data_IF_225955428552
#
_entry.id   IF_225955428552
#
_cell.length_a   1.000
_cell.length_b   1.000
_cell.length_c   1.000
_cell.angle_alpha   90.00
_cell.angle_beta   90.00
_cell.angle_gamma   90.00
#
_symmetry.space_group_name_H-M   'P 1'
#
loop_
_entity.id
_entity.type
_entity.pdbx_description
1 polymer ?
#
# COMPACT_ATOMS: atom_id res chain seq x y z
N UNK A 1 27.18 -16.31 18.33
CA UNK A 1 27.09 -15.22 17.45
C UNK A 1 25.97 -16.13 16.13
N UNK A 2 25.37 -15.49 16.61
CA UNK A 2 24.38 -16.33 15.60
C UNK A 2 24.50 -15.76 13.79
N UNK A 3 24.06 -16.47 13.13
CA UNK A 3 24.69 -16.26 11.99
C UNK A 3 24.02 -14.81 11.14
N UNK A 4 25.04 -14.25 10.82
CA UNK A 4 24.19 -12.98 10.51
C UNK A 4 23.70 -12.72 8.73
N UNK A 5 24.11 -13.92 8.28
CA UNK A 5 24.19 -13.94 7.00
C UNK A 5 22.54 -14.89 6.43
N UNK A 6 21.82 -15.72 7.46
CA UNK A 6 20.62 -16.64 7.44
C UNK A 6 19.65 -15.19 7.68
N UNK A 7 19.44 -14.55 8.65
CA UNK A 7 18.85 -13.35 9.32
C UNK A 7 18.18 -12.34 7.69
N UNK A 8 19.69 -12.41 6.69
CA UNK A 8 19.50 -11.20 5.71
C UNK A 8 18.25 -12.27 4.54
N UNK A 9 19.06 -13.51 3.93
CA UNK A 9 18.22 -14.15 3.40
C UNK A 9 16.49 -14.72 3.67
N UNK A 10 16.48 -14.41 4.98
CA UNK A 10 14.76 -14.90 5.63
C UNK A 10 14.31 -13.17 5.25
N UNK A 11 14.79 -12.46 5.90
CA UNK A 11 14.01 -11.27 5.25
C UNK A 11 13.74 -11.04 4.18
N UNK A 12 14.40 -11.36 3.00
CA UNK A 12 14.71 -11.28 1.58
C UNK A 12 13.32 -12.24 0.89
N UNK A 13 13.28 -13.70 1.67
CA UNK A 13 12.03 -14.36 1.33
C UNK A 13 11.39 -14.05 2.02
N UNK A 14 11.00 -13.35 2.95
CA UNK A 14 9.42 -12.62 3.65
C UNK A 14 8.98 -11.54 2.84
N UNK A 15 10.02 -10.68 2.12
CA UNK A 15 9.52 -9.47 1.46
C UNK A 15 9.19 -10.04 0.38
N UNK A 16 9.55 -10.56 -0.18
CA UNK A 16 8.79 -11.33 -1.66
C UNK A 16 7.60 -12.70 -1.30
N UNK A 17 7.57 -13.79 -0.04
CA UNK A 17 6.44 -13.93 0.18
C UNK A 17 4.89 -13.10 0.19
N UNK A 18 5.71 -11.27 1.23
CA UNK A 18 4.75 -10.61 1.33
C UNK A 18 4.27 -9.75 -0.24
N UNK A 19 4.77 -9.79 -1.10
CA UNK A 19 4.22 -9.09 -2.33
C UNK A 19 4.08 -10.55 -3.03
N UNK A 20 3.85 -11.34 -3.53
CA UNK A 20 3.57 -12.46 -4.05
C UNK A 20 2.02 -12.66 -3.19
N UNK A 21 2.33 -12.86 -1.87
CA UNK A 21 0.69 -12.89 -1.19
C UNK A 21 -0.06 -11.52 -1.97
N UNK A 22 0.73 -10.41 -1.31
CA UNK A 22 -0.24 -9.11 -1.69
C UNK A 22 -0.57 -8.97 -3.20
N UNK A 23 -0.17 -9.53 -3.99
CA UNK A 23 -0.40 -9.71 -5.29
C UNK A 23 -1.68 -10.62 -5.61
N UNK A 24 -1.48 -11.59 -5.00
CA UNK A 24 -2.69 -12.92 -5.58
C UNK A 24 -3.89 -12.66 -4.57
N UNK A 25 -3.65 -12.25 -3.36
CA UNK A 25 -4.72 -12.28 -2.90
C UNK A 25 -5.58 -10.87 -2.71
N UNK A 26 -5.13 -9.70 -2.59
CA UNK A 26 -4.93 -8.47 -3.68
C UNK A 26 -5.31 -7.44 -4.74
N UNK A 27 -4.76 -8.27 -5.33
CA UNK A 27 -4.53 -7.80 -6.57
C UNK A 27 -3.41 -6.67 -6.24
N UNK A 28 -2.64 -6.35 -5.67
CA UNK A 28 -1.87 -5.33 -5.39
C UNK A 28 -0.38 -5.54 -6.29
N UNK A 29 -0.31 -5.24 -7.39
CA UNK A 29 0.06 -5.73 -8.44
C UNK A 29 1.38 -4.31 -8.82
N UNK A 30 2.20 -4.82 -8.54
CA UNK A 30 4.25 -4.05 -8.81
C UNK A 30 3.95 -2.38 -9.53
N UNK A 31 2.89 -2.34 -10.42
CA UNK A 31 2.13 -0.93 -10.84
C UNK A 31 1.38 -0.44 -9.85
N UNK A 32 0.36 -0.93 -9.27
CA UNK A 32 -0.40 -0.48 -8.08
C UNK A 32 0.20 0.07 -6.96
N UNK A 33 1.11 -0.56 -6.84
CA UNK A 33 1.89 -0.55 -5.64
C UNK A 33 3.10 0.90 -5.68
N UNK A 34 3.28 1.06 -7.24
CA UNK A 34 4.04 2.29 -7.03
C UNK A 34 2.90 3.29 -7.71
N UNK A 35 2.08 2.79 -7.66
CA UNK A 35 0.78 4.49 -7.98
C UNK A 35 0.47 5.11 -6.78
N UNK A 36 0.39 3.64 -6.00
CA UNK A 36 -0.40 3.96 -4.15
C UNK A 36 0.90 4.49 -3.47
N UNK A 37 2.01 4.05 -3.55
CA UNK A 37 3.03 4.57 -2.42
C UNK A 37 3.79 5.85 -3.26
N UNK A 38 4.12 6.01 -4.41
CA UNK A 38 4.70 7.06 -4.97
C UNK A 38 6.03 6.43 -5.01
N UNK A 39 6.55 5.47 -5.40
CA UNK A 39 7.92 4.47 -5.20
C UNK A 39 7.79 4.03 -6.72
N UNK A 40 9.09 4.54 -7.47
CA UNK A 40 9.16 4.22 -8.68
C UNK A 40 8.89 2.73 -8.95
N UNK A 41 8.19 2.37 -10.36
CA UNK A 41 8.10 1.72 -10.67
C UNK A 41 9.10 0.30 -10.83
N UNK A 42 10.22 1.04 -11.82
CA UNK A 42 11.20 -0.05 -11.48
C UNK A 42 11.56 -0.63 -10.07
N UNK A 43 12.01 0.57 -8.99
CA UNK A 43 12.10 -0.06 -7.66
C UNK A 43 11.46 -1.07 -7.09
N UNK A 44 10.29 -1.18 -7.22
CA UNK A 44 9.43 -1.77 -6.62
C UNK A 44 9.56 -3.59 -7.62
N UNK A 45 9.40 -3.57 -8.86
CA UNK A 45 9.47 -4.42 -9.55
C UNK A 45 11.69 -5.21 -8.94
N UNK A 46 12.52 -4.29 -8.56
CA UNK A 46 13.73 -4.98 -8.60
C UNK A 46 13.54 -5.48 -7.02
N UNK A 47 12.14 -5.52 -6.01
CA UNK A 47 11.98 -6.25 -5.12
C UNK A 47 11.33 -7.59 -5.22
N UNK A 48 10.92 -7.73 -6.85
CA UNK A 48 10.55 -9.35 -6.84
C UNK A 48 10.97 -10.30 -8.21
N UNK A 49 12.44 -9.55 -8.29
CA UNK A 49 13.14 -10.24 -9.03
C UNK A 49 13.81 -11.74 -8.23
N UNK A 50 13.55 -12.92 -9.61
CA UNK A 50 13.84 -14.35 -8.70
C UNK A 50 15.36 -14.67 -8.54
N UNK A 51 16.29 -13.89 -9.26
CA UNK A 51 17.54 -13.98 -8.76
C UNK A 51 18.62 -13.21 -8.18
N UNK A 52 17.88 -12.22 -7.57
CA UNK A 52 18.12 -11.34 -7.14
C UNK A 52 17.59 -10.04 -6.73
N UNK A 53 17.14 -10.32 -5.87
CA UNK A 53 15.70 -9.45 -4.84
C UNK A 53 16.49 -8.46 -4.23
N UNK A 54 16.01 -7.41 -4.22
CA UNK A 54 16.44 -5.51 -4.02
C UNK A 54 16.47 -5.90 -1.91
N UNK A 55 16.70 -5.23 -1.41
CA UNK A 55 16.27 -5.60 -0.09
C UNK A 55 15.45 -3.64 -0.02
N UNK A 56 14.36 -3.84 0.15
CA UNK A 56 13.70 -2.77 0.29
C UNK A 56 14.23 -1.86 1.81
N UNK A 57 14.32 -0.53 0.92
CA UNK A 57 14.69 0.40 2.55
C UNK A 57 13.51 0.42 3.64
N UNK A 58 14.27 1.01 4.70
CA UNK A 58 12.97 1.17 5.37
C UNK A 58 12.06 2.23 5.59
N UNK A 59 12.03 3.29 4.34
CA UNK A 59 10.99 4.48 3.76
C UNK A 59 10.25 3.82 3.01
N UNK A 60 10.52 2.99 2.15
CA UNK A 60 9.84 2.27 1.66
C UNK A 60 8.87 0.91 2.20
N UNK A 61 9.23 0.74 3.37
CA UNK A 61 8.57 -0.02 3.93
C UNK A 61 7.57 0.15 4.84
N UNK A 62 7.71 1.58 5.31
CA UNK A 62 6.65 2.31 5.73
C UNK A 62 5.66 2.44 4.82
N UNK A 63 6.18 3.02 3.92
CA UNK A 63 5.04 3.65 2.42
C UNK A 63 4.20 2.11 1.93
N UNK A 64 4.86 0.75 2.43
CA UNK A 64 4.37 -0.37 1.77
C UNK A 64 3.24 -0.52 2.87
N UNK A 65 3.76 -0.43 4.27
CA UNK A 65 2.54 -0.37 5.40
C UNK A 65 1.37 0.07 5.09
N UNK A 66 1.11 0.99 4.42
CA UNK A 66 0.17 2.18 4.13
C UNK A 66 -0.86 1.32 3.20
N UNK A 67 -0.39 0.27 2.94
CA UNK A 67 -0.97 -0.12 1.73
C UNK A 67 -1.38 -1.96 1.42
N UNK A 68 -0.07 -2.41 1.81
CA UNK A 68 -0.60 -4.13 2.14
C UNK A 68 -1.05 -4.11 3.31
N UNK A 69 -2.13 -5.01 3.70
CA UNK A 69 -2.50 -4.97 5.10
C UNK A 69 -1.51 -5.76 5.95
N UNK A 70 -1.55 -5.71 7.28
CA UNK A 70 -0.80 -5.46 8.35
C UNK A 70 -0.27 -6.40 8.41
N UNK A 71 -1.47 -7.86 8.60
CA UNK A 71 -0.70 -9.58 8.72
C UNK A 71 0.47 -9.82 7.72
N UNK A 72 0.24 -9.23 6.39
CA UNK A 72 1.60 -10.03 5.40
C UNK A 72 2.77 -8.62 5.47
N UNK A 73 2.70 -7.43 6.38
CA UNK A 73 3.60 -6.74 6.47
C UNK A 73 4.44 -7.33 7.57
N UNK A 74 3.83 -7.91 8.49
CA UNK A 74 4.33 -8.91 9.70
C UNK A 74 5.43 -9.96 9.20
N UNK A 75 4.74 -10.27 7.88
CA UNK A 75 6.12 -11.33 7.72
C UNK A 75 7.61 -10.86 7.64
N UNK A 76 7.55 -9.54 6.97
CA UNK A 76 9.00 -8.69 6.89
C UNK A 76 9.69 -8.66 8.88
N UNK A 77 8.71 -9.10 9.43
CA UNK A 77 9.03 -8.38 11.28
C UNK A 77 9.30 -9.79 11.46
N UNK A 78 8.90 -11.14 11.44
CA UNK A 78 8.52 -12.33 12.00
C UNK A 78 10.23 -12.59 12.42
N UNK A 79 10.86 -12.40 11.96
CA UNK A 79 12.61 -12.33 12.01
C UNK A 79 13.10 -11.67 13.33
N UNK A 80 12.31 -10.83 13.34
CA UNK A 80 12.80 -9.60 14.83
C UNK A 80 12.09 -9.99 16.33
N UNK A 81 10.52 -11.30 15.29
CA UNK A 81 9.68 -11.76 16.57
C UNK A 81 8.61 -10.36 16.81
N UNK A 82 8.66 -9.45 15.60
CA UNK A 82 7.42 -8.35 15.69
C UNK A 82 6.41 -8.51 14.83
N UNK A 83 5.15 -8.07 15.16
CA UNK A 83 4.29 -7.85 14.43
C UNK A 83 3.51 -6.54 13.97
N UNK A 84 3.21 -6.09 13.24
CA UNK A 84 1.88 -5.00 12.98
C UNK A 84 0.66 -5.34 13.70
N UNK A 85 0.20 -5.00 15.24
CA UNK A 85 -0.96 -4.95 15.30
C UNK A 85 -1.68 -3.77 14.81
N UNK A 86 -3.16 -4.56 14.70
CA UNK A 86 -4.12 -2.85 14.46
C UNK A 86 -4.38 -3.30 16.15
N UNK A 87 -4.55 -1.82 16.63
CA UNK A 87 -4.77 -1.85 18.46
C UNK A 87 -6.16 -1.48 18.55
N UNK A 88 -7.02 -1.29 17.11
CA UNK A 88 -8.31 -1.79 17.29
C UNK A 88 -9.53 -0.83 18.04
N UNK A 89 -8.66 0.28 18.12
CA UNK A 89 -9.49 1.65 18.72
C UNK A 89 -9.13 2.97 17.86
N UNK A 90 -8.46 2.31 16.92
CA UNK A 90 -8.33 3.72 15.94
C UNK A 90 -9.03 4.09 14.79
N UNK A 91 -10.32 4.13 15.22
CA UNK A 91 -11.47 5.08 14.91
C UNK A 91 -10.51 6.36 13.60
N UNK A 92 -9.15 6.23 13.50
CA UNK A 92 -8.26 7.53 12.70
C UNK A 92 -8.54 6.91 11.22
N UNK A 93 -8.37 5.44 10.91
CA UNK A 93 -8.59 5.03 9.05
C UNK A 93 -10.23 5.35 8.92
N UNK A 94 -11.37 5.10 10.22
CA UNK A 94 -12.50 5.32 9.95
C UNK A 94 -12.93 7.02 9.44
N UNK A 95 -11.89 7.96 10.29
CA UNK A 95 -12.18 9.14 10.38
C UNK A 95 -11.27 9.74 8.73
N UNK A 96 -10.16 8.90 8.55
CA UNK A 96 -9.48 9.51 6.96
C UNK A 96 -10.36 9.02 5.93
N UNK A 97 -10.97 8.06 6.35
CA UNK A 97 -12.26 7.30 5.20
C UNK A 97 -13.30 8.66 5.06
N UNK A 98 -13.68 9.19 6.21
CA UNK A 98 -14.55 10.01 6.19
C UNK A 98 -14.24 11.22 5.48
N UNK A 99 -13.34 11.54 6.01
CA UNK A 99 -12.38 13.02 5.57
C UNK A 99 -12.42 12.85 3.80
N UNK A 100 -11.75 11.56 3.78
CA UNK A 100 -11.92 11.65 1.83
C UNK A 100 -12.83 11.53 1.36
N UNK A 101 -13.85 10.71 2.07
CA UNK A 101 -15.67 10.73 1.17
C UNK A 101 -15.77 11.76 1.38
N UNK A 102 -15.89 13.03 2.41
CA UNK A 102 -16.17 14.05 2.59
C UNK A 102 -16.68 14.89 1.26
N UNK A 103 -18.20 15.56 0.85
CA UNK A 103 -17.78 16.39 -0.05
C UNK A 103 -17.82 15.51 -1.58
N UNK A 104 -16.98 14.37 -2.04
CA UNK A 104 -16.83 14.21 -2.87
C UNK A 104 -17.91 14.14 -3.89
N UNK A 105 -19.26 13.50 -3.56
CA UNK A 105 -19.94 14.02 -4.97
C UNK A 105 -20.50 15.02 -5.11
N UNK A 106 -20.30 16.65 -4.07
CA UNK A 106 -20.29 17.97 -4.65
C UNK A 106 -19.39 18.30 -5.31
N UNK A 107 -17.78 18.19 -5.03
CA UNK A 107 -16.94 18.36 -6.00
C UNK A 107 -17.01 17.10 -7.72
N UNK A 108 -17.27 16.10 -7.66
CA UNK A 108 -17.66 15.74 -8.63
C UNK A 108 -19.09 16.28 -9.33
N UNK A 109 -19.67 16.87 -8.79
CA UNK A 109 -20.61 17.12 -9.72
C UNK A 109 -20.78 18.98 -10.13
N UNK A 110 -19.65 19.27 -9.45
CA UNK A 110 -19.48 20.62 -9.64
C UNK A 110 -18.05 20.71 -10.83
N UNK A 111 -17.00 19.86 -10.58
CA UNK A 111 -16.61 20.01 -12.03
C UNK A 111 -16.62 19.08 -13.22
N UNK A 112 -17.54 18.84 -13.03
CA UNK A 112 -18.65 18.19 -14.43
C UNK A 112 -19.51 19.18 -14.81
N UNK A 113 -20.00 19.96 -14.11
CA UNK A 113 -21.19 21.14 -14.53
C UNK A 113 -20.48 21.75 -15.49
N UNK A 114 -19.17 21.88 -15.35
CA UNK A 114 -18.85 23.66 -16.51
C UNK A 114 -18.63 22.56 -17.96
N UNK A 115 -19.33 21.94 -18.07
CA UNK A 115 -18.75 21.37 -19.54
C UNK A 115 -17.48 21.17 -20.35
N UNK A 116 -16.81 22.08 -19.65
CA UNK A 116 -14.96 21.68 -20.22
C UNK A 116 -14.55 20.86 -19.41
N UNK A 117 -14.71 19.76 -19.50
CA UNK A 117 -14.36 18.09 -19.07
C UNK A 117 -12.16 18.67 -19.29
N UNK A 118 -11.88 19.08 -18.35
CA UNK A 118 -10.61 19.25 -18.21
C UNK A 118 -9.87 17.63 -17.62
N UNK A 119 -8.38 17.00 -18.57
CA UNK A 119 -8.08 15.64 -18.73
C UNK A 119 -7.51 15.61 -16.89
N UNK A 120 -7.01 16.73 -16.69
CA UNK A 120 -6.53 17.00 -15.22
C UNK A 120 -7.75 16.66 -14.10
N UNK A 121 -8.39 17.16 -13.92
CA UNK A 121 -9.52 16.63 -13.05
C UNK A 121 -10.31 15.87 -12.89
N UNK A 122 -10.67 15.15 -14.27
CA UNK A 122 -11.00 13.44 -14.11
C UNK A 122 -10.06 12.87 -13.92
N UNK A 123 -8.71 13.15 -13.67
CA UNK A 123 -7.47 12.44 -13.42
C UNK A 123 -7.25 12.89 -11.57
N UNK A 124 -7.63 14.00 -11.19
CA UNK A 124 -8.22 13.81 -9.73
C UNK A 124 -9.19 13.55 -8.91
N UNK A 125 -10.06 13.37 -9.70
CA UNK A 125 -11.38 12.81 -9.41
C UNK A 125 -11.02 11.30 -8.91
N UNK A 126 -10.55 10.35 -10.20
CA UNK A 126 -9.88 9.11 -10.20
C UNK A 126 -9.20 8.85 -9.10
N UNK A 127 -8.16 9.83 -8.91
CA UNK A 127 -7.13 9.31 -7.88
C UNK A 127 -7.62 9.64 -6.25
N UNK A 128 -8.25 10.64 -6.08
CA UNK A 128 -9.09 10.61 -5.31
C UNK A 128 -10.16 9.60 -4.18
N UNK A 129 -10.94 8.38 -5.64
CA UNK A 129 -11.81 7.69 -5.59
C UNK A 129 -10.70 6.63 -5.23
N UNK A 130 -9.55 6.15 -5.80
CA UNK A 130 -8.77 5.48 -5.84
C UNK A 130 -8.22 5.50 -4.38
N UNK A 131 -8.07 6.43 -3.46
CA UNK A 131 -7.45 6.68 -2.32
C UNK A 131 -8.68 5.87 -1.40
N UNK A 132 -10.03 6.73 -1.63
CA UNK A 132 -11.20 6.03 -0.73
C UNK A 132 -11.39 4.55 -0.74
N UNK A 133 -11.49 4.23 -1.91
CA UNK A 133 -11.59 2.65 -2.22
C UNK A 133 -10.60 2.02 -1.37
N UNK A 134 -8.81 2.23 -1.31
CA UNK A 134 -7.64 1.47 -0.46
C UNK A 134 -8.62 1.84 1.07
N UNK A 135 -8.75 3.21 1.57
CA UNK A 135 -9.34 3.05 3.05
C UNK A 135 -10.71 2.66 3.09
N UNK A 136 -11.09 2.31 2.34
CA UNK A 136 -12.28 1.29 2.94
C UNK A 136 -12.32 0.48 3.11
N UNK A 137 -11.14 -0.63 1.72
CA UNK A 137 -10.93 -1.72 2.03
C UNK A 137 -10.05 -1.87 3.34
N UNK A 138 -9.04 -0.96 4.07
CA UNK A 138 -8.61 -1.19 5.14
C UNK A 138 -9.47 -1.10 6.80
N UNK A 139 -10.07 0.44 6.84
CA UNK A 139 -11.65 -0.05 7.42
C UNK A 139 -12.34 -1.09 7.55
N UNK A 140 -12.80 -2.35 6.54
CA UNK A 140 -13.94 -3.00 6.46
C UNK A 140 -12.55 -4.55 6.87
N UNK A 141 -11.22 -4.60 7.44
CA UNK A 141 -10.48 -5.33 7.59
C UNK A 141 -10.09 -4.97 9.11
N UNK A 142 -9.96 -4.12 9.60
CA UNK A 142 -9.74 -3.60 11.40
C UNK A 142 -11.05 -3.85 11.88
#
# INVERSE_FOLDING_TARGET
MADRDGTKHDVLTQQEAMLRLAERDYGLTAKRLAAETGIPLSTVQSWKRALAPAQMALGDFVAVCRVIPDHLTSLCLEPAGKQIVDDGEGDGLFADLLREASGYTAEHIERLADGTHCHQDKRALRERAQRMGNLAVKVARS
#
